data_IF_300492664333
#
_entry.id   IF_300492664333
#
_cell.length_a   1.000
_cell.length_b   1.000
_cell.length_c   1.000
_cell.angle_alpha   90.00
_cell.angle_beta   90.00
_cell.angle_gamma   90.00
#
_symmetry.space_group_name_H-M   'P 1'
#
loop_
_entity.id
_entity.type
_entity.pdbx_description
1 polymer ?
#
# COMPACT_ATOMS: atom_id res chain seq x y z
N UNK A 1 -2.67 -24.17 -16.65
CA UNK A 1 -2.61 -24.25 -14.88
C UNK A 1 -3.08 -23.15 -14.65
N UNK A 2 -1.96 -21.85 -14.86
CA UNK A 2 -2.20 -20.33 -14.30
C UNK A 2 -3.34 -19.75 -15.49
N UNK A 3 -3.27 -20.10 -16.67
CA UNK A 3 -4.55 -19.69 -18.22
C UNK A 3 -5.83 -19.57 -17.39
N UNK A 4 -6.04 -20.71 -16.62
CA UNK A 4 -7.35 -21.24 -16.39
C UNK A 4 -8.27 -20.46 -15.41
N UNK A 5 -6.83 -20.71 -14.41
CA UNK A 5 -7.06 -19.86 -13.07
C UNK A 5 -7.17 -18.05 -13.32
N UNK A 6 -6.87 -17.18 -14.38
CA UNK A 6 -6.91 -16.23 -14.89
C UNK A 6 -7.92 -15.49 -15.64
N UNK A 7 -8.42 -17.32 -16.08
CA UNK A 7 -9.79 -16.59 -16.56
C UNK A 7 -11.07 -16.21 -15.39
N UNK A 8 -10.82 -17.18 -14.46
CA UNK A 8 -11.99 -16.98 -12.94
C UNK A 8 -12.12 -15.57 -12.54
N UNK A 9 -10.75 -14.62 -13.31
CA UNK A 9 -10.15 -13.42 -12.56
C UNK A 9 -11.15 -12.37 -13.17
N UNK A 10 -12.15 -12.85 -13.86
CA UNK A 10 -12.51 -11.87 -15.50
C UNK A 10 -13.01 -10.52 -14.90
N UNK A 11 -14.32 -10.68 -13.87
CA UNK A 11 -14.60 -9.33 -13.46
C UNK A 11 -13.92 -8.26 -12.70
N UNK A 12 -12.96 -9.18 -11.39
CA UNK A 12 -12.02 -8.37 -10.63
C UNK A 12 -10.29 -8.09 -11.29
N UNK A 13 -9.96 -8.03 -12.65
CA UNK A 13 -8.80 -7.88 -13.14
C UNK A 13 -8.19 -6.22 -13.05
N UNK A 14 -9.42 -5.09 -12.20
CA UNK A 14 -9.28 -3.78 -12.34
C UNK A 14 -9.17 -3.49 -10.86
N UNK A 15 -9.57 -4.64 -9.66
CA UNK A 15 -9.10 -4.33 -8.52
C UNK A 15 -7.74 -5.13 -8.40
N UNK A 16 -7.39 -6.06 -8.97
CA UNK A 16 -5.88 -6.76 -9.04
C UNK A 16 -5.08 -6.57 -9.60
N UNK A 17 -5.42 -5.51 -10.40
CA UNK A 17 -4.17 -4.30 -10.77
C UNK A 17 -3.81 -3.19 -9.91
N UNK A 18 -4.85 -2.65 -9.37
CA UNK A 18 -5.07 -1.91 -7.97
C UNK A 18 -4.44 -1.62 -7.28
N UNK A 19 -4.51 -3.01 -6.71
CA UNK A 19 -3.54 -3.47 -5.28
C UNK A 19 -2.25 -3.71 -5.40
N UNK A 20 -1.61 -3.77 -6.37
CA UNK A 20 -0.05 -3.95 -6.28
C UNK A 20 0.32 -2.66 -6.82
N UNK A 21 -0.83 -1.65 -7.39
CA UNK A 21 -0.04 -0.03 -7.49
C UNK A 21 -0.14 0.53 -6.30
N UNK A 22 -1.32 0.21 -5.60
CA UNK A 22 -1.37 1.18 -4.09
C UNK A 22 -0.23 0.87 -3.42
N UNK A 23 0.18 -0.78 -3.40
CA UNK A 23 1.18 -1.33 -2.53
C UNK A 23 2.56 -0.43 -2.53
N UNK A 24 2.82 -0.63 -4.32
CA UNK A 24 3.87 -0.41 -4.65
C UNK A 24 4.09 1.38 -4.45
N UNK A 25 3.08 2.14 -4.12
CA UNK A 25 2.98 3.84 -4.18
C UNK A 25 3.15 3.95 -2.52
N UNK A 26 2.66 2.95 -1.56
CA UNK A 26 2.47 2.74 0.04
C UNK A 26 4.33 2.65 0.19
N UNK A 27 5.00 1.29 -0.46
CA UNK A 27 6.32 0.96 -0.06
C UNK A 27 7.43 2.51 -0.14
N UNK A 28 6.63 3.17 -1.44
CA UNK A 28 8.02 4.23 -1.90
C UNK A 28 7.86 5.52 -0.51
N UNK A 29 6.34 5.18 0.08
CA UNK A 29 6.67 6.48 1.08
C UNK A 29 7.43 5.84 2.29
N UNK A 30 7.26 4.20 2.64
CA UNK A 30 7.58 3.87 3.70
C UNK A 30 9.25 4.01 3.64
N UNK A 31 9.74 3.93 2.70
CA UNK A 31 11.09 3.83 2.11
C UNK A 31 11.87 5.79 2.46
N UNK A 32 10.68 6.75 2.18
CA UNK A 32 11.25 7.94 2.53
C UNK A 32 10.89 8.43 3.61
N UNK A 33 10.17 7.85 4.81
CA UNK A 33 10.52 7.82 6.18
C UNK A 33 11.25 7.67 6.97
N UNK A 34 12.27 6.95 6.30
CA UNK A 34 13.69 6.65 6.99
C UNK A 34 14.73 7.69 6.38
N UNK A 35 14.66 8.08 5.38
CA UNK A 35 15.26 9.42 5.12
C UNK A 35 14.86 10.77 5.79
N UNK A 36 13.52 11.09 5.62
CA UNK A 36 13.44 12.15 6.21
C UNK A 36 13.58 11.88 7.81
N UNK A 37 13.97 10.98 8.39
CA UNK A 37 14.22 10.79 9.80
C UNK A 37 15.88 10.81 9.98
N UNK A 38 16.88 10.51 8.60
CA UNK A 38 18.12 10.55 9.03
C UNK A 38 18.33 12.35 8.60
N UNK A 39 17.53 13.36 7.79
CA UNK A 39 17.62 14.50 7.44
C UNK A 39 16.90 14.66 8.71
N UNK A 40 16.24 14.86 9.94
CA UNK A 40 15.49 14.77 11.04
C UNK A 40 16.68 15.41 12.18
N UNK A 41 17.59 13.95 12.07
CA UNK A 41 18.44 13.87 13.13
C UNK A 41 19.64 14.82 12.56
N UNK A 42 20.48 15.06 11.01
CA UNK A 42 21.39 15.17 10.68
C UNK A 42 21.48 17.04 10.66
N UNK A 43 20.01 17.01 10.61
CA UNK A 43 20.10 18.55 9.96
C UNK A 43 19.39 19.58 11.50
N UNK A 44 18.44 18.71 12.14
CA UNK A 44 17.40 19.30 13.22
C UNK A 44 18.35 18.85 14.93
N UNK A 45 18.30 17.81 14.71
CA UNK A 45 19.13 17.58 16.19
C UNK A 45 20.55 17.62 16.11
N UNK A 46 21.75 17.64 15.33
CA UNK A 46 22.92 17.67 15.33
C UNK A 46 23.44 19.22 15.28
N UNK A 47 22.54 20.19 14.58
CA UNK A 47 22.69 21.54 14.55
C UNK A 47 22.16 22.26 15.75
N UNK A 48 21.11 21.77 16.70
CA UNK A 48 20.54 22.14 17.60
C UNK A 48 19.54 23.10 16.98
N UNK A 49 18.94 22.93 16.07
CA UNK A 49 17.76 23.79 15.38
C UNK A 49 16.68 23.08 15.87
N UNK A 50 15.59 23.74 17.36
CA UNK A 50 14.62 23.23 17.68
C UNK A 50 13.39 23.27 17.01
N UNK A 51 13.23 24.75 16.33
CA UNK A 51 12.39 25.01 14.88
C UNK A 51 12.24 23.95 14.16
N UNK A 52 13.33 23.62 13.57
CA UNK A 52 13.82 22.55 12.56
C UNK A 52 13.16 21.13 12.43
N UNK A 53 13.19 20.96 14.03
CA UNK A 53 12.92 19.34 14.50
C UNK A 53 11.86 19.43 14.35
N UNK A 54 11.16 20.71 14.84
CA UNK A 54 9.64 20.42 15.25
C UNK A 54 8.88 20.76 13.13
N UNK A 55 8.87 21.49 13.18
CA UNK A 55 8.36 21.35 11.06
C UNK A 55 9.13 20.04 10.40
N UNK A 56 10.02 19.44 11.14
CA UNK A 56 10.22 18.12 9.73
C UNK A 56 9.49 17.01 11.23
N UNK A 57 9.30 17.08 11.92
CA UNK A 57 8.93 16.10 13.13
C UNK A 57 7.18 15.99 12.82
N UNK A 58 6.84 17.53 12.49
CA UNK A 58 5.07 17.38 11.91
C UNK A 58 5.21 17.13 10.47
N UNK A 59 5.69 17.41 9.63
CA UNK A 59 5.65 16.52 8.27
C UNK A 59 6.00 15.60 8.36
N UNK A 60 7.06 14.48 9.24
CA UNK A 60 6.99 13.14 9.39
C UNK A 60 5.56 12.58 9.84
N UNK A 61 4.97 13.19 10.80
CA UNK A 61 3.93 12.27 11.43
C UNK A 61 2.91 12.40 10.45
N UNK A 62 2.59 13.74 9.65
CA UNK A 62 1.75 14.05 8.10
C UNK A 62 2.15 12.85 7.50
N UNK A 63 3.33 12.38 6.84
CA UNK A 63 3.78 11.29 6.05
C UNK A 63 3.09 10.12 6.07
N UNK A 64 3.85 9.77 7.59
CA UNK A 64 2.97 8.93 8.30
C UNK A 64 1.82 8.53 8.66
N UNK A 65 0.57 8.83 8.75
CA UNK A 65 -0.51 9.24 8.73
C UNK A 65 -1.18 9.11 7.12
N UNK A 66 -0.27 9.84 5.97
CA UNK A 66 -0.43 9.41 4.52
C UNK A 66 -0.23 8.00 4.53
N UNK A 67 0.65 7.58 4.71
CA UNK A 67 1.39 5.87 4.64
C UNK A 67 0.43 5.16 4.93
N UNK A 68 -0.01 5.60 6.29
CA UNK A 68 -1.40 4.66 6.96
C UNK A 68 -2.49 4.33 6.32
N UNK A 69 -2.39 5.80 5.64
CA UNK A 69 -4.34 5.69 5.28
C UNK A 69 -4.09 5.29 3.51
N UNK A 70 -3.05 4.98 2.91
CA UNK A 70 -2.57 4.09 1.62
C UNK A 70 -2.66 2.76 1.87
N UNK A 71 -1.97 2.50 3.09
CA UNK A 71 -1.89 0.74 3.45
C UNK A 71 -3.38 0.11 3.86
N UNK A 72 -4.20 1.19 4.76
CA UNK A 72 -5.60 0.61 4.58
C UNK A 72 -6.13 0.23 2.98
N UNK A 73 -5.99 1.12 2.95
CA UNK A 73 -6.71 1.25 0.86
C UNK A 73 -6.09 0.03 -0.11
N UNK A 74 -4.62 0.07 0.69
CA UNK A 74 -4.08 -0.92 -0.23
C UNK A 74 -4.72 -2.40 -0.10
N UNK A 75 -4.78 -2.64 1.39
CA UNK A 75 -5.23 -4.16 2.19
C UNK A 75 -6.47 -4.07 1.75
N UNK A 76 -7.55 -3.25 1.91
CA UNK A 76 -8.71 -3.26 1.35
C UNK A 76 -8.90 -3.41 -0.09
N UNK A 77 -8.03 -3.07 -1.06
CA UNK A 77 -8.30 -3.34 -2.18
C UNK A 77 -7.47 -4.92 -2.59
N UNK A 78 -6.79 -4.99 -1.86
CA UNK A 78 -6.24 -6.59 -1.89
C UNK A 78 -7.12 -7.25 -1.74
N UNK A 79 -7.25 -7.45 -0.22
CA UNK A 79 -8.65 -8.14 0.36
C UNK A 79 -10.08 -8.21 -0.49
N UNK A 80 -10.30 -7.04 -1.05
CA UNK A 80 -11.59 -7.47 -1.88
C UNK A 80 -11.17 -8.09 -3.66
N UNK A 81 -9.92 -8.12 -4.30
CA UNK A 81 -9.59 -8.61 -4.93
C UNK A 81 -9.57 -9.97 -4.91
N UNK A 82 -8.81 -10.53 -3.83
CA UNK A 82 -9.12 -12.06 -3.04
C UNK A 82 -10.12 -12.62 -3.05
N UNK A 83 -10.68 -11.77 -2.33
CA UNK A 83 -12.20 -12.69 -1.60
C UNK A 83 -13.39 -12.51 -3.08
N UNK A 84 -13.00 -11.44 -4.01
CA UNK A 84 -13.90 -11.34 -5.61
C UNK A 84 -13.14 -12.77 -6.67
N UNK A 85 -11.79 -12.62 -6.72
CA UNK A 85 -11.30 -13.80 -6.59
C UNK A 85 -11.92 -15.48 -6.46
N UNK A 86 -11.82 -15.47 -4.94
CA UNK A 86 -12.38 -16.97 -4.45
C UNK A 86 -13.80 -17.38 -4.61
N UNK A 87 -14.55 -16.28 -4.74
CA UNK A 87 -16.27 -15.90 -5.32
C UNK A 87 -15.94 -16.65 -6.83
N UNK A 88 -15.39 -16.42 -7.85
CA UNK A 88 -15.38 -16.20 -8.63
C UNK A 88 -14.87 -18.21 -9.74
N UNK A 89 -13.54 -18.44 -8.52
CA UNK A 89 -13.35 -19.85 -8.30
C UNK A 89 -14.27 -20.84 -8.04
N UNK A 90 -14.94 -20.68 -6.74
CA UNK A 90 -16.10 -21.29 -6.03
C UNK A 90 -16.85 -21.62 -7.32
N UNK A 91 -17.48 -20.54 -7.60
CA UNK A 91 -18.81 -20.61 -8.88
C UNK A 91 -18.26 -21.43 -10.73
N UNK A 92 -17.02 -21.41 -10.84
CA UNK A 92 -16.46 -21.90 -11.65
C UNK A 92 -16.14 -23.42 -11.50
N UNK A 93 -15.77 -23.94 -9.95
CA UNK A 93 -15.71 -25.32 -10.00
C UNK A 93 -17.00 -25.57 -9.65
N UNK A 94 -18.04 -25.09 -9.43
CA UNK A 94 -19.05 -25.81 -9.02
C UNK A 94 -20.00 -25.92 -10.32
N UNK A 95 -20.10 -24.83 -11.32
CA UNK A 95 -20.72 -25.15 -12.32
C UNK A 95 -20.37 -26.28 -13.87
N UNK A 96 -19.18 -26.57 -13.38
CA UNK A 96 -18.53 -26.91 -14.32
C UNK A 96 -18.53 -28.75 -13.18
N UNK A 97 -20.06 -29.36 -14.03
CA UNK A 97 -20.38 -30.24 -14.01
C UNK A 97 -19.79 -31.13 -15.67
#
# INVERSE_FOLDING_TARGET
MIKKLLSSVREYKKDTILSPVYVTFESILEIIIPTLMAFLIDNGINQKNMPYVLQIGLALVAAAALSLLTGVLAGRSAAVASAGFAKNLRRDMFYRV
#
